data_IF_455976003352
#
_entry.id   IF_455976003352
#
_cell.length_a   1.000
_cell.length_b   1.000
_cell.length_c   1.000
_cell.angle_alpha   90.00
_cell.angle_beta   90.00
_cell.angle_gamma   90.00
#
_symmetry.space_group_name_H-M   'P 1'
#
loop_
_entity.id
_entity.type
_entity.pdbx_description
1 polymer ?
#
# COMPACT_ATOMS: atom_id res chain seq x y z
N UNK A 1 -1.67 -3.45 7.14
CA UNK A 1 -0.65 -3.07 6.62
C UNK A 1 -0.61 -2.12 5.68
N UNK A 2 -1.64 -0.83 5.85
CA UNK A 2 -1.35 0.46 4.99
C UNK A 2 0.06 1.10 5.38
N UNK A 3 0.52 0.03 6.32
CA UNK A 3 1.82 0.76 7.24
C UNK A 3 3.09 0.90 6.35
N UNK A 4 3.33 -0.36 5.62
CA UNK A 4 4.84 -0.01 5.37
C UNK A 4 4.30 0.92 3.85
N UNK A 5 3.63 0.81 3.62
CA UNK A 5 2.85 1.81 2.18
C UNK A 5 3.41 3.25 2.14
N UNK A 6 2.39 3.38 3.36
CA UNK A 6 2.27 4.69 3.91
C UNK A 6 3.51 5.39 4.74
N UNK A 7 4.39 4.38 5.15
CA UNK A 7 5.92 4.67 5.28
C UNK A 7 6.27 5.17 4.39
N UNK A 8 6.59 4.40 2.90
CA UNK A 8 7.32 4.45 1.90
C UNK A 8 7.09 5.53 1.01
N UNK A 9 5.71 5.83 1.29
CA UNK A 9 4.78 7.11 0.26
C UNK A 9 4.85 8.36 1.33
N UNK A 10 4.77 8.15 3.08
CA UNK A 10 5.04 9.45 3.74
C UNK A 10 6.21 10.06 3.72
N UNK A 11 7.14 9.00 3.42
CA UNK A 11 8.64 9.10 3.38
C UNK A 11 9.51 9.80 1.80
N UNK A 12 8.29 9.35 0.81
CA UNK A 12 9.01 9.95 -0.48
C UNK A 12 8.07 11.03 -0.79
N UNK A 13 6.91 11.47 -0.14
CA UNK A 13 6.54 12.64 -0.45
C UNK A 13 7.41 13.71 0.36
N UNK A 14 8.16 13.36 1.92
CA UNK A 14 8.99 14.09 2.31
C UNK A 14 9.82 14.02 1.64
N UNK A 15 10.44 13.47 0.38
CA UNK A 15 11.64 13.22 -0.15
C UNK A 15 11.63 14.52 -1.41
N UNK A 16 9.80 14.20 -2.09
CA UNK A 16 10.03 15.30 -2.69
C UNK A 16 10.01 16.24 -2.30
N UNK A 17 10.05 17.42 -1.43
CA UNK A 17 10.29 18.27 -1.08
C UNK A 17 11.67 18.94 -0.98
N UNK A 18 12.98 17.69 -1.24
CA UNK A 18 14.14 17.76 -1.76
C UNK A 18 14.34 17.85 -3.00
N UNK A 19 15.19 18.80 -3.55
CA UNK A 19 15.72 18.96 -5.19
C UNK A 19 16.30 17.86 -5.25
N UNK A 20 16.05 17.21 -6.89
CA UNK A 20 16.74 15.90 -7.26
C UNK A 20 18.26 15.82 -7.60
N UNK A 21 19.29 14.67 -7.08
CA UNK A 21 20.59 14.86 -7.54
C UNK A 21 20.35 15.23 -9.31
N UNK A 22 21.73 14.81 -9.89
CA UNK A 22 21.44 15.29 -11.88
C UNK A 22 22.07 14.08 -11.99
N UNK A 23 21.80 12.69 -11.71
CA UNK A 23 22.27 11.82 -13.01
C UNK A 23 21.32 10.36 -12.69
N UNK A 24 20.91 10.26 -13.44
CA UNK A 24 19.99 8.75 -13.81
C UNK A 24 18.98 8.47 -15.01
N UNK A 25 19.66 8.96 -16.15
CA UNK A 25 19.11 8.51 -17.30
C UNK A 25 19.38 6.99 -17.66
N UNK A 26 18.60 6.33 -18.12
CA UNK A 26 19.04 5.12 -18.78
C UNK A 26 18.90 3.62 -18.38
N UNK A 27 17.61 3.11 -18.63
CA UNK A 27 17.93 1.77 -19.07
C UNK A 27 16.24 1.44 -18.79
N UNK A 28 15.43 0.55 -20.25
CA UNK A 28 14.09 0.94 -20.28
C UNK A 28 14.25 0.08 -22.09
N UNK A 29 14.11 -1.49 -22.21
CA UNK A 29 13.43 -2.23 -23.11
C UNK A 29 13.52 -4.03 -22.54
N UNK A 30 12.63 -4.19 -22.71
CA UNK A 30 12.40 -5.76 -23.17
C UNK A 30 10.74 -6.52 -23.32
N UNK A 31 10.08 -6.71 -23.84
CA UNK A 31 8.47 -7.65 -24.25
C UNK A 31 7.80 -8.32 -23.20
N UNK A 32 6.61 -8.43 -23.05
CA UNK A 32 5.30 -8.76 -23.48
C UNK A 32 5.11 -9.87 -24.45
N UNK A 33 4.42 -10.68 -23.87
CA UNK A 33 3.02 -11.61 -24.52
C UNK A 33 2.08 -12.26 -23.34
N UNK A 34 1.01 -12.16 -23.60
CA UNK A 34 -1.06 -12.60 -23.74
C UNK A 34 -0.61 -14.00 -22.85
N UNK A 35 -1.70 -14.36 -22.10
CA UNK A 35 -3.28 -14.69 -23.19
C UNK A 35 -4.19 -14.87 -21.27
N UNK A 36 -5.91 -14.32 -22.32
CA UNK A 36 -6.93 -14.30 -21.12
C UNK A 36 -7.79 -15.65 -20.16
N UNK A 37 -8.24 -15.51 -19.58
CA UNK A 37 -9.01 -15.13 -18.81
C UNK A 37 -9.40 -16.76 -18.47
N UNK A 38 -10.02 -16.98 -16.66
CA UNK A 38 -10.70 -17.80 -15.97
C UNK A 38 -11.77 -17.33 -14.97
N UNK A 39 -12.89 -18.17 -14.76
CA UNK A 39 -13.64 -17.56 -13.95
C UNK A 39 -13.34 -19.07 -13.06
N UNK A 40 -13.61 -18.13 -11.22
CA UNK A 40 -13.07 -18.59 -10.16
C UNK A 40 -14.66 -19.76 -9.55
N UNK A 41 -14.15 -21.04 -9.02
CA UNK A 41 -15.69 -21.46 -8.16
C UNK A 41 -15.01 -21.39 -6.79
N UNK A 42 -15.94 -21.52 -5.51
CA UNK A 42 -15.47 -21.39 -4.44
C UNK A 42 -14.70 -22.72 -3.86
N UNK A 43 -14.02 -22.32 -3.01
CA UNK A 43 -13.03 -23.16 -2.54
C UNK A 43 -13.27 -23.64 -1.23
N UNK A 44 -13.58 -25.04 -1.18
CA UNK A 44 -13.97 -25.84 0.13
C UNK A 44 -13.02 -25.91 0.89
N UNK A 45 -13.39 -26.38 2.42
CA UNK A 45 -12.83 -25.79 3.77
C UNK A 45 -11.20 -27.26 3.55
N UNK A 46 -10.34 -26.53 4.26
CA UNK A 46 -9.17 -27.31 4.57
C UNK A 46 -8.92 -28.73 5.06
N UNK A 47 -7.98 -29.48 4.47
CA UNK A 47 -7.21 -30.73 5.23
C UNK A 47 -6.08 -30.09 4.99
N UNK A 48 -5.23 -30.48 6.11
CA UNK A 48 -3.74 -30.56 6.44
C UNK A 48 -3.19 -30.97 4.76
N UNK A 49 -2.29 -30.11 4.63
CA UNK A 49 -1.34 -30.43 2.77
C UNK A 49 0.03 -30.74 3.62
N UNK A 50 -0.05 -32.07 3.33
CA UNK A 50 1.50 -32.55 3.09
C UNK A 50 2.57 -31.00 2.34
N UNK A 51 3.61 -30.35 2.98
CA UNK A 51 4.20 -29.43 2.24
C UNK A 51 5.38 -30.13 1.60
N UNK A 52 5.73 -30.46 0.19
CA UNK A 52 6.46 -30.98 -0.57
C UNK A 52 6.82 -30.73 -1.34
N UNK A 53 7.16 -29.26 -1.00
CA UNK A 53 8.42 -27.72 -1.67
C UNK A 53 9.76 -28.22 -1.47
N UNK A 54 10.43 -27.68 -1.67
CA UNK A 54 12.12 -27.51 -1.31
C UNK A 54 11.66 -27.11 0.07
N UNK A 55 12.57 -27.23 1.06
CA UNK A 55 12.48 -26.70 2.81
C UNK A 55 13.51 -25.23 1.97
N UNK A 56 13.60 -24.23 2.36
CA UNK A 56 14.91 -23.42 2.43
C UNK A 56 14.75 -22.89 3.26
N UNK A 57 15.80 -22.70 4.04
CA UNK A 57 16.27 -22.28 5.68
C UNK A 57 16.07 -20.77 5.40
N UNK A 58 15.20 -20.00 6.40
CA UNK A 58 14.82 -18.95 6.66
C UNK A 58 15.83 -18.58 8.03
N UNK A 59 16.27 -17.36 7.74
CA UNK A 59 16.66 -16.66 8.89
C UNK A 59 15.59 -16.16 10.09
N UNK A 60 14.76 -17.20 10.68
CA UNK A 60 13.94 -16.92 11.61
C UNK A 60 14.38 -15.58 12.81
N UNK A 61 15.15 -15.87 12.81
CA UNK A 61 16.21 -14.96 13.98
C UNK A 61 16.18 -13.95 13.58
N UNK A 62 16.60 -13.36 12.75
CA UNK A 62 16.68 -11.95 11.70
C UNK A 62 15.06 -11.58 11.47
N UNK A 63 14.40 -12.62 11.37
CA UNK A 63 13.08 -12.46 10.89
C UNK A 63 12.60 -11.39 11.92
N UNK A 64 12.45 -12.44 13.38
CA UNK A 64 11.81 -12.20 14.90
C UNK A 64 11.96 -10.44 15.06
N UNK A 65 13.87 -10.67 15.16
CA UNK A 65 14.26 -9.07 15.76
C UNK A 65 14.24 -8.24 15.19
N UNK A 66 14.22 -8.26 13.57
CA UNK A 66 13.44 -7.28 13.29
C UNK A 66 12.22 -6.63 12.88
N UNK A 67 11.32 -7.52 12.58
CA UNK A 67 10.13 -7.16 12.06
C UNK A 67 9.41 -7.15 13.85
N UNK A 68 9.30 -7.21 15.12
CA UNK A 68 9.12 -7.00 16.04
C UNK A 68 9.70 -5.52 16.20
N UNK A 69 11.10 -4.83 16.21
CA UNK A 69 11.32 -3.74 16.33
C UNK A 69 11.03 -2.49 15.60
N UNK A 70 10.31 -3.35 14.09
CA UNK A 70 10.07 -2.50 12.90
C UNK A 70 8.28 -1.97 13.83
N UNK A 71 7.86 -3.00 13.85
CA UNK A 71 6.65 -2.78 14.64
C UNK A 71 6.35 -2.02 15.91
N UNK A 72 7.11 -2.24 16.55
CA UNK A 72 7.29 -1.34 18.18
C UNK A 72 7.95 0.63 17.68
N UNK A 73 8.50 0.22 16.72
CA UNK A 73 8.87 1.84 16.49
C UNK A 73 7.75 2.33 15.92
N UNK A 74 7.10 1.31 15.03
CA UNK A 74 5.92 2.17 14.33
C UNK A 74 4.90 2.60 15.06
N UNK A 75 4.25 1.56 16.40
CA UNK A 75 3.65 1.72 17.08
C UNK A 75 3.62 3.04 18.03
N UNK A 76 5.20 2.66 18.14
CA UNK A 76 5.79 4.33 19.07
C UNK A 76 5.33 5.74 18.42
N UNK A 77 5.46 5.32 17.30
CA UNK A 77 5.64 6.71 15.90
C UNK A 77 3.85 7.34 16.20
N UNK A 78 3.39 5.76 15.75
CA UNK A 78 1.71 6.26 15.64
C UNK A 78 0.57 6.76 17.18
N UNK A 79 1.40 6.60 18.11
CA UNK A 79 0.95 6.85 19.41
C UNK A 79 1.70 7.85 19.45
N UNK A 80 2.87 8.54 19.20
CA UNK A 80 3.16 9.62 19.57
C UNK A 80 2.33 10.39 18.52
N UNK A 81 2.12 10.78 17.25
CA UNK A 81 1.23 11.30 16.06
C UNK A 81 -0.35 11.20 16.90
N UNK A 82 -0.86 10.67 17.57
CA UNK A 82 -2.09 10.60 17.87
C UNK A 82 -2.14 11.20 19.17
N UNK A 83 -1.32 11.31 19.63
CA UNK A 83 -1.23 11.77 21.27
C UNK A 83 -0.99 13.31 21.13
N UNK A 84 -0.17 13.83 20.00
CA UNK A 84 -0.39 15.06 19.23
C UNK A 84 -1.38 15.39 18.63
N UNK A 85 -2.11 14.99 18.16
CA UNK A 85 -3.69 15.06 17.59
C UNK A 85 -4.50 15.56 18.46
N UNK A 86 -4.74 14.66 19.62
CA UNK A 86 -5.76 14.98 20.91
C UNK A 86 -5.39 16.23 21.13
N UNK A 87 -4.27 16.95 20.84
CA UNK A 87 -4.18 18.33 21.50
C UNK A 87 -4.37 19.20 20.78
N UNK A 88 -4.74 18.91 19.47
CA UNK A 88 -5.32 20.10 18.32
C UNK A 88 -6.65 19.80 18.41
N UNK A 89 -7.53 21.52 17.90
CA UNK A 89 -8.85 21.74 18.04
C UNK A 89 -9.40 21.35 16.48
N UNK A 90 -10.47 20.89 16.43
CA UNK A 90 -11.11 20.25 15.62
C UNK A 90 -12.25 21.41 15.25
N UNK A 91 -11.83 22.48 15.01
CA UNK A 91 -11.74 23.60 13.94
C UNK A 91 -12.88 23.39 12.98
N UNK A 92 -14.04 23.96 12.84
CA UNK A 92 -15.02 23.50 11.24
C UNK A 92 -14.15 23.90 10.04
N UNK A 93 -14.00 23.28 9.18
CA UNK A 93 -13.20 23.67 7.79
C UNK A 93 -14.42 23.24 6.43
N UNK A 94 -14.25 23.74 5.50
CA UNK A 94 -14.12 23.54 4.40
C UNK A 94 -13.60 22.93 3.35
N UNK A 95 -14.45 21.83 2.59
CA UNK A 95 -14.01 21.24 1.74
C UNK A 95 -14.80 21.08 0.49
N UNK A 96 -13.94 21.80 -0.46
CA UNK A 96 -14.52 22.32 -1.69
C UNK A 96 -14.20 21.07 -3.08
N UNK A 97 -15.54 20.49 -3.71
CA UNK A 97 -15.65 19.34 -4.34
C UNK A 97 -15.18 19.90 -5.75
N UNK A 98 -14.83 18.59 -6.74
CA UNK A 98 -14.59 19.33 -8.00
C UNK A 98 -16.28 19.89 -9.10
N UNK A 99 -16.99 19.08 -8.57
CA UNK A 99 -18.50 20.45 -8.64
C UNK A 99 -18.85 21.14 -8.14
N UNK A 100 -18.14 21.73 -7.69
CA UNK A 100 -17.91 23.01 -6.94
C UNK A 100 -19.01 22.93 -5.51
N UNK A 101 -19.41 21.98 -5.10
CA UNK A 101 -20.04 21.67 -4.18
C UNK A 101 -18.75 21.76 -2.75
N UNK A 102 -19.85 22.51 -1.95
CA UNK A 102 -18.47 22.23 -0.14
C UNK A 102 -19.20 21.23 0.60
N UNK A 103 -18.28 20.87 1.28
CA UNK A 103 -18.52 19.70 2.50
C UNK A 103 -17.71 20.49 3.80
N UNK A 104 -18.95 20.80 4.81
CA UNK A 104 -18.33 21.04 6.36
C UNK A 104 -17.40 19.78 6.94
N UNK A 105 -16.55 19.82 7.42
CA UNK A 105 -16.33 18.94 7.98
C UNK A 105 -15.32 19.20 9.37
N UNK A 106 -14.25 18.83 10.11
CA UNK A 106 -14.04 19.04 11.49
C UNK A 106 -12.20 18.51 10.76
N UNK A 107 -10.81 19.95 11.55
CA UNK A 107 -9.86 19.67 11.20
C UNK A 107 -9.51 18.74 12.04
N UNK A 108 -8.65 18.03 11.78
CA UNK A 108 -8.21 16.80 12.66
C UNK A 108 -8.81 15.46 12.72
N UNK A 109 -10.05 15.40 12.26
CA UNK A 109 -11.22 14.58 12.63
C UNK A 109 -11.51 14.00 11.23
N UNK A 110 -12.46 14.70 10.16
CA UNK A 110 -12.98 14.48 9.15
C UNK A 110 -11.58 13.32 7.85
N UNK A 111 -11.79 12.60 7.47
CA UNK A 111 -10.84 12.07 6.26
C UNK A 111 -11.59 12.33 4.87
N UNK A 112 -10.84 12.22 4.01
CA UNK A 112 -11.38 12.07 2.44
C UNK A 112 -12.51 10.60 2.62
N UNK A 113 -12.04 9.97 2.79
CA UNK A 113 -12.98 8.37 3.18
C UNK A 113 -14.28 9.19 3.70
N UNK A 114 -14.43 9.76 5.03
CA UNK A 114 -15.64 10.30 5.77
C UNK A 114 -16.73 11.22 4.50
N UNK A 115 -15.91 11.98 3.55
CA UNK A 115 -16.45 12.77 2.54
C UNK A 115 -16.96 11.84 1.86
N UNK A 116 -16.16 10.79 1.11
CA UNK A 116 -16.29 9.82 -0.19
C UNK A 116 -17.86 9.40 0.49
N UNK A 117 -17.97 8.82 1.91
CA UNK A 117 -19.29 7.98 2.18
C UNK A 117 -20.31 8.58 2.04
N UNK A 118 -20.10 10.01 2.50
CA UNK A 118 -20.86 11.55 2.60
C UNK A 118 -21.38 11.37 1.00
N UNK A 119 -20.95 11.54 -0.41
CA UNK A 119 -21.28 11.19 -1.29
C UNK A 119 -22.18 10.43 -2.24
N UNK A 120 -21.55 9.11 -1.82
CA UNK A 120 -22.36 7.51 -1.99
C UNK A 120 -21.11 6.59 -1.42
N UNK A 121 -21.84 5.19 -0.95
CA UNK A 121 -21.22 4.24 -0.81
C UNK A 121 -20.47 3.68 -1.72
N UNK A 122 -20.58 3.45 -2.73
CA UNK A 122 -20.08 3.01 -4.10
C UNK A 122 -18.70 3.30 -4.14
N UNK A 123 -18.92 5.48 -4.13
CA UNK A 123 -17.97 6.07 -4.25
C UNK A 123 -16.41 5.73 -3.01
N UNK A 124 -17.07 5.55 -1.88
CA UNK A 124 -16.42 5.24 -0.66
C UNK A 124 -15.35 3.95 -0.59
N UNK A 125 -16.46 3.13 -1.10
CA UNK A 125 -15.66 1.48 -1.47
C UNK A 125 -14.85 1.41 -2.69
N UNK A 126 -15.04 2.19 -3.79
CA UNK A 126 -13.51 2.30 -5.14
C UNK A 126 -12.79 3.39 -5.10
N UNK A 127 -12.95 4.49 -3.93
CA UNK A 127 -11.59 5.33 -4.00
C UNK A 127 -10.83 4.81 -3.23
N UNK A 128 -9.17 5.23 -3.98
CA UNK A 128 -8.08 4.40 -3.65
C UNK A 128 -7.62 5.14 -2.96
N UNK A 129 -7.41 6.88 -3.51
CA UNK A 129 -6.54 7.77 -3.33
C UNK A 129 -7.29 9.58 -3.19
N UNK A 130 -7.35 10.89 -2.63
CA UNK A 130 -7.13 11.60 -2.88
C UNK A 130 -6.28 12.56 -3.22
N UNK A 131 -6.41 13.39 -3.60
CA UNK A 131 -5.89 14.47 -3.67
C UNK A 131 -6.19 16.08 -2.80
N UNK A 132 -5.41 16.60 -1.61
CA UNK A 132 -6.31 17.71 -0.99
C UNK A 132 -4.81 19.15 -1.66
N UNK A 133 -5.46 19.70 -2.14
CA UNK A 133 -4.94 21.02 -2.31
C UNK A 133 -3.68 21.01 -3.31
N UNK A 134 -3.71 19.93 -4.02
CA UNK A 134 -2.81 19.72 -5.38
C UNK A 134 -1.88 18.30 -4.71
N UNK A 135 -1.75 18.03 -3.23
CA UNK A 135 -1.15 16.84 -3.30
C UNK A 135 -1.66 15.71 -3.38
N UNK A 136 -1.32 14.49 -3.56
CA UNK A 136 -1.98 13.43 -3.13
C UNK A 136 -2.11 13.08 -1.36
N UNK A 137 -2.55 12.60 -0.76
CA UNK A 137 -3.56 12.16 0.43
C UNK A 137 -4.22 10.76 0.73
N UNK A 138 -3.66 10.32 1.75
CA UNK A 138 -4.46 8.88 2.01
C UNK A 138 -5.89 8.78 2.49
N UNK A 139 -6.72 8.05 2.41
CA UNK A 139 -7.73 8.15 2.22
C UNK A 139 -8.27 8.40 3.84
N UNK A 140 -7.57 7.69 4.73
CA UNK A 140 -8.13 8.09 6.12
C UNK A 140 -7.05 8.98 6.87
N UNK A 141 -6.49 10.00 6.19
CA UNK A 141 -5.54 10.23 6.82
C UNK A 141 -6.34 12.02 7.53
N UNK A 142 -6.61 12.91 8.52
CA UNK A 142 -7.38 13.56 8.60
C UNK A 142 -6.93 14.97 7.91
N UNK A 143 -7.93 15.50 7.66
CA UNK A 143 -7.78 17.08 7.00
C UNK A 143 -7.22 18.29 7.41
N UNK A 144 -6.33 18.48 7.38
CA UNK A 144 -5.68 20.16 8.21
C UNK A 144 -6.16 21.03 8.07
N UNK A 145 -7.19 21.59 7.29
CA UNK A 145 -7.91 23.12 6.91
C UNK A 145 -8.52 22.95 6.08
N UNK A 146 -9.07 24.13 5.67
CA UNK A 146 -10.05 24.08 4.34
C UNK A 146 -9.58 23.67 3.35
N UNK A 147 -9.57 23.44 2.11
CA UNK A 147 -9.06 22.23 0.95
C UNK A 147 -10.09 21.71 0.01
N UNK A 148 -8.94 22.17 -1.17
CA UNK A 148 -9.58 21.48 -2.47
C UNK A 148 -9.45 19.44 -2.60
N UNK A 149 -10.60 19.11 -2.50
CA UNK A 149 -10.74 17.68 -2.13
C UNK A 149 -11.03 16.94 -3.78
N UNK A 150 -10.35 15.97 -4.11
CA UNK A 150 -10.36 15.30 -5.39
C UNK A 150 -10.11 13.60 -5.04
N UNK A 151 -11.11 13.04 -5.60
CA UNK A 151 -11.08 11.56 -5.26
C UNK A 151 -11.03 10.65 -6.49
N UNK A 152 -9.67 9.40 -6.40
CA UNK A 152 -9.46 8.53 -7.57
C UNK A 152 -9.63 7.40 -7.25
N UNK A 153 -10.70 6.82 -8.48
CA UNK A 153 -10.57 5.56 -8.23
C UNK A 153 -9.82 4.85 -9.15
N UNK A 154 -9.88 3.16 -9.59
CA UNK A 154 -9.02 2.55 -10.13
C UNK A 154 -8.96 2.98 -11.81
N UNK A 155 -10.10 3.56 -12.28
CA UNK A 155 -9.93 4.50 -13.97
C UNK A 155 -8.95 5.73 -13.87
N UNK A 156 -8.07 6.16 -12.89
CA UNK A 156 -7.33 6.80 -12.60
C UNK A 156 -6.02 6.47 -12.97
N UNK A 157 -4.74 7.72 -13.11
CA UNK A 157 -3.65 6.94 -13.50
C UNK A 157 -3.55 7.32 -11.61
N UNK A 158 -3.43 8.06 -10.90
CA UNK A 158 -3.00 8.33 -10.00
C UNK A 158 -4.36 6.56 -8.65
N UNK A 159 -4.70 6.50 -9.22
CA UNK A 159 -5.96 5.41 -8.64
C UNK A 159 -4.99 4.12 -8.74
N UNK A 160 -4.67 3.86 -10.01
CA UNK A 160 -3.92 2.87 -10.36
C UNK A 160 -2.29 2.60 -10.19
N UNK A 161 -1.69 4.21 -10.09
CA UNK A 161 -0.69 3.77 -9.47
C UNK A 161 -0.11 3.62 -7.80
N UNK A 162 -1.89 4.21 -7.00
CA UNK A 162 -1.67 3.95 -5.43
C UNK A 162 -1.98 2.47 -5.31
N UNK A 163 -2.94 1.59 -6.67
CA UNK A 163 -3.30 0.22 -6.50
C UNK A 163 -2.11 -0.71 -6.28
N UNK A 164 -1.48 -0.61 -7.50
CA UNK A 164 -0.20 -1.04 -7.99
C UNK A 164 1.29 -1.13 -6.69
N UNK A 165 1.25 0.12 -6.42
CA UNK A 165 2.04 0.25 -5.29
C UNK A 165 1.97 -0.57 -4.17
N UNK A 166 0.44 -0.75 -3.67
CA UNK A 166 -0.18 -1.41 -2.32
C UNK A 166 0.23 -3.02 -2.84
N UNK A 167 -0.03 -3.36 -3.63
CA UNK A 167 0.09 -4.51 -4.41
C UNK A 167 1.87 -5.15 -4.47
N UNK A 168 2.18 -4.04 -4.84
CA UNK A 168 4.04 -4.54 -4.59
C UNK A 168 4.35 -4.43 -3.31
N UNK A 169 3.94 -3.91 -2.24
CA UNK A 169 4.39 -3.93 -1.12
C UNK A 169 3.87 -5.48 -0.29
N UNK A 170 2.33 -5.64 -0.69
CA UNK A 170 2.15 -7.03 -0.39
C UNK A 170 2.75 -8.38 -0.71
N UNK A 171 3.30 -8.09 -1.91
CA UNK A 171 3.71 -9.35 -2.49
C UNK A 171 5.43 -9.12 -1.63
N UNK A 172 6.33 -8.07 -1.69
CA UNK A 172 7.26 -8.01 -0.57
C UNK A 172 6.84 -8.72 0.46
N UNK A 173 5.93 -7.99 1.26
CA UNK A 173 5.90 -9.19 2.48
C UNK A 173 6.04 -10.58 2.45
N UNK A 174 5.09 -11.09 1.42
CA UNK A 174 5.07 -12.61 1.12
C UNK A 174 6.12 -13.08 0.84
N UNK A 175 7.25 -12.21 0.07
CA UNK A 175 8.80 -12.78 -0.20
C UNK A 175 9.24 -13.18 1.39
N UNK A 176 9.58 -11.85 2.06
CA UNK A 176 9.97 -11.65 2.97
C UNK A 176 9.47 -12.71 4.26
N UNK A 177 8.16 -12.79 4.57
CA UNK A 177 7.91 -14.09 5.15
C UNK A 177 8.17 -15.09 4.75
N UNK A 178 7.56 -15.29 3.44
CA UNK A 178 7.92 -16.81 2.82
C UNK A 178 9.19 -17.69 2.85
N UNK A 179 10.07 -16.39 2.64
CA UNK A 179 11.51 -16.94 1.99
C UNK A 179 12.73 -15.89 2.78
N UNK A 180 12.92 -15.07 3.55
CA UNK A 180 13.52 -14.50 4.36
C UNK A 180 14.61 -13.53 3.26
N UNK A 181 14.03 -13.20 2.52
CA UNK A 181 14.77 -12.38 1.74
C UNK A 181 14.77 -10.83 1.74
N UNK A 182 15.63 -9.84 1.48
CA UNK A 182 16.01 -8.55 1.75
C UNK A 182 15.18 -8.01 0.48
N UNK A 183 14.47 -7.23 0.97
CA UNK A 183 13.89 -6.05 -0.06
C UNK A 183 14.32 -5.34 -0.43
N UNK A 184 14.46 -5.39 -2.12
CA UNK A 184 14.98 -3.50 -2.62
C UNK A 184 14.05 -3.27 -3.26
N UNK A 185 13.33 -3.17 -4.53
CA UNK A 185 12.53 -1.96 -5.12
C UNK A 185 11.59 -2.83 -5.34
N UNK A 186 10.81 -1.91 -5.46
CA UNK A 186 8.85 -2.64 -5.66
C UNK A 186 8.11 -1.49 -6.18
N UNK A 187 8.93 -0.61 -7.46
CA UNK A 187 7.65 0.35 -7.61
C UNK A 187 6.62 -0.37 -8.81
N UNK A 188 5.52 0.71 -9.07
CA UNK A 188 4.50 0.04 -9.87
C UNK A 188 4.95 0.23 -11.05
N UNK A 189 4.28 0.01 -12.36
CA UNK A 189 4.78 0.06 -13.45
C UNK A 189 3.97 0.89 -14.08
N UNK A 190 4.74 2.00 -14.23
CA UNK A 190 4.27 3.58 -14.60
C UNK A 190 3.67 3.71 -15.83
N UNK A 191 3.07 2.57 -16.33
CA UNK A 191 2.13 2.61 -17.24
C UNK A 191 0.78 1.55 -17.77
N UNK A 192 0.85 1.45 -16.02
CA UNK A 192 -0.36 0.52 -16.05
C UNK A 192 -0.49 -1.16 -15.93
N UNK A 193 0.72 -1.43 -16.51
CA UNK A 193 0.93 -3.03 -16.71
C UNK A 193 1.19 -3.62 -15.42
N UNK A 194 0.92 -3.03 -14.35
CA UNK A 194 0.66 -4.28 -12.79
C UNK A 194 2.02 -3.83 -11.94
N UNK A 195 2.81 -4.61 -11.59
CA UNK A 195 3.81 -4.21 -10.21
C UNK A 195 4.84 -5.23 -10.19
N UNK A 196 6.15 -5.02 -9.65
CA UNK A 196 6.73 -5.99 -9.43
C UNK A 196 7.90 -5.89 -7.98
N UNK A 197 8.16 -6.62 -7.16
CA UNK A 197 8.97 -6.43 -6.55
C UNK A 197 10.16 -7.40 -6.33
N UNK A 198 11.50 -6.40 -6.41
CA UNK A 198 13.32 -6.70 -6.34
C UNK A 198 13.25 -7.45 -4.93
N UNK A 199 14.05 -8.53 -4.96
CA UNK A 199 14.70 -8.94 -3.51
C UNK A 199 15.43 -9.76 -3.67
N UNK A 200 16.47 -9.35 -2.77
CA UNK A 200 17.64 -10.31 -2.37
C UNK A 200 18.09 -11.69 -1.94
N UNK A 201 17.96 -12.92 -1.99
CA UNK A 201 18.08 -13.83 -1.83
C UNK A 201 19.19 -14.89 -2.06
N UNK A 202 20.27 -14.16 -1.81
CA UNK A 202 22.13 -15.18 -1.71
C UNK A 202 21.75 -15.64 -3.32
N UNK A 203 22.05 -16.92 -2.91
CA UNK A 203 22.25 -17.56 -4.32
C UNK A 203 21.44 -18.33 -4.98
N UNK A 204 19.99 -18.25 -4.31
CA UNK A 204 19.11 -18.78 -4.61
C UNK A 204 18.12 -18.02 -5.70
N UNK A 205 17.83 -18.43 -6.93
CA UNK A 205 16.73 -18.00 -7.38
C UNK A 205 15.34 -18.80 -7.60
N UNK A 206 13.98 -17.94 -7.38
CA UNK A 206 12.66 -18.28 -7.54
C UNK A 206 11.94 -18.18 -8.93
N UNK A 207 11.58 -19.56 -8.57
CA UNK A 207 10.85 -20.58 -10.15
C UNK A 207 9.27 -20.52 -9.75
N UNK A 208 9.08 -21.23 -10.63
CA UNK A 208 7.13 -21.59 -10.48
C UNK A 208 6.73 -21.61 -9.55
N UNK A 209 7.83 -23.05 -9.41
CA UNK A 209 7.53 -24.01 -8.21
C UNK A 209 7.29 -23.08 -6.53
N UNK A 210 7.85 -22.20 -6.65
CA UNK A 210 7.47 -21.15 -5.51
C UNK A 210 6.72 -20.27 -5.29
N UNK A 211 5.79 -20.27 -6.61
CA UNK A 211 4.46 -19.18 -6.86
C UNK A 211 3.57 -19.58 -6.13
N UNK A 212 2.92 -20.89 -5.73
CA UNK A 212 2.05 -21.07 -4.91
C UNK A 212 2.30 -20.66 -3.73
N UNK A 213 3.48 -20.92 -3.01
CA UNK A 213 3.85 -20.59 -1.30
C UNK A 213 3.98 -19.15 -1.23
N UNK A 214 4.15 -18.00 -2.86
CA UNK A 214 3.95 -16.40 -2.82
C UNK A 214 2.52 -16.15 -2.26
N UNK A 215 1.50 -16.83 -3.67
CA UNK A 215 0.05 -16.56 -3.53
C UNK A 215 -0.06 -16.77 -1.93
N UNK A 216 -0.24 -17.85 -1.26
CA UNK A 216 -0.86 -17.91 -0.21
C UNK A 216 -0.35 -17.22 0.52
N UNK A 217 0.94 -16.81 0.98
CA UNK A 217 1.72 -15.71 1.35
C UNK A 217 0.77 -14.67 1.10
N UNK A 218 0.97 -13.85 -0.12
CA UNK A 218 0.18 -12.09 -0.48
C UNK A 218 -1.49 -12.97 -0.07
N UNK A 219 -2.09 -14.05 0.23
CA UNK A 219 -3.52 -13.95 0.60
C UNK A 219 -3.91 -13.30 1.82
N UNK A 220 -2.55 -13.97 3.07
CA UNK A 220 -2.50 -14.02 4.30
C UNK A 220 -2.06 -12.77 4.63
N UNK A 221 -1.68 -12.16 3.83
CA UNK A 221 -0.62 -11.25 4.16
C UNK A 221 -2.13 -9.81 4.06
N UNK A 222 -2.71 -10.42 2.86
CA UNK A 222 -4.43 -9.33 2.86
C UNK A 222 -5.40 -9.31 3.23
N UNK A 223 -5.67 -11.08 4.35
CA UNK A 223 -6.35 -10.77 5.56
C UNK A 223 -6.20 -10.22 6.69
N UNK A 224 -4.62 -10.61 6.81
CA UNK A 224 -4.05 -9.68 8.41
C UNK A 224 -4.66 -8.56 8.08
N UNK A 225 -4.80 -8.01 7.12
CA UNK A 225 -4.22 -6.20 6.85
C UNK A 225 -6.19 -5.78 6.93
N UNK A 226 -6.82 -6.37 6.95
CA UNK A 226 -8.18 -6.33 6.85
C UNK A 226 -8.60 -6.55 8.38
N UNK A 227 -8.15 -7.15 8.62
CA UNK A 227 -8.83 -7.73 10.53
C UNK A 227 -7.72 -6.35 11.65
N UNK A 228 -6.92 -5.89 11.32
CA UNK A 228 -5.87 -4.93 11.83
C UNK A 228 -6.57 -3.58 11.92
N UNK A 229 -7.14 -3.20 11.59
CA UNK A 229 -7.77 -1.80 11.24
C UNK A 229 -8.82 -1.28 11.97
#
# INVERSE_FOLDING_TARGET
MLLTSQLCWRFALLLRRLPPPPSALHFRTFLLRHCSSLHSPPLPMGTASNDSGPSVPKDEAYLATVINKRIDLFKSIQDREKLQRLSLSPDPIRIVLPDGSVKEGKKWNTTPFDVAKEISKSLASNALIAKVDGALWDMHRPLEGDCELKLFTFDSDEGRDTFWHSSAHILGQSLEQTYGCRLCIGPCTTRGEGFYYDAFYGDLGLNEDHFKRIDDGAKKAVLVSLFST
#
